data_IF_475112754735
#
_entry.id   IF_475112754735
#
_cell.length_a   1.000
_cell.length_b   1.000
_cell.length_c   1.000
_cell.angle_alpha   90.00
_cell.angle_beta   90.00
_cell.angle_gamma   90.00
#
_symmetry.space_group_name_H-M   'P 1'
#
loop_
_entity.id
_entity.type
_entity.pdbx_description
1 polymer ?
#
# COMPACT_ATOMS: atom_id res chain seq x y z
N UNK A 1 11.76 3.09 8.71
CA UNK A 1 10.52 2.82 7.92
C UNK A 1 9.36 3.07 8.05
N UNK A 2 8.22 3.59 7.53
CA UNK A 2 6.68 3.23 7.85
C UNK A 2 6.13 2.66 6.87
N UNK A 3 4.85 1.71 7.86
CA UNK A 3 4.33 0.44 7.05
C UNK A 3 2.81 1.66 6.46
N UNK A 4 2.89 1.87 4.97
CA UNK A 4 1.48 2.17 4.49
C UNK A 4 0.28 1.70 4.18
N UNK A 5 -0.76 1.74 4.18
CA UNK A 5 -1.78 1.16 3.36
C UNK A 5 -3.14 2.29 3.00
N UNK A 6 -3.34 2.04 2.14
CA UNK A 6 -4.54 2.52 1.23
C UNK A 6 -5.47 1.75 0.78
N UNK A 7 -6.75 2.45 1.01
CA UNK A 7 -7.90 2.13 0.45
C UNK A 7 -7.88 2.15 -1.03
N UNK A 8 -8.12 0.72 -1.90
CA UNK A 8 -8.31 0.72 -3.09
C UNK A 8 -9.39 0.99 -3.79
N UNK A 9 -10.58 1.46 -3.09
CA UNK A 9 -12.24 2.03 -3.46
C UNK A 9 -11.98 3.44 -3.08
N UNK A 10 -11.15 3.93 -2.40
CA UNK A 10 -11.37 5.20 -2.30
C UNK A 10 -9.86 5.96 -1.88
N UNK A 11 -9.07 5.49 -1.93
CA UNK A 11 -7.84 6.13 -2.37
C UNK A 11 -7.14 6.88 -0.89
N UNK A 12 -7.89 6.25 0.24
CA UNK A 12 -7.81 6.90 1.47
C UNK A 12 -6.55 6.00 2.55
N UNK A 13 -5.65 6.97 2.63
CA UNK A 13 -4.68 5.80 3.61
C UNK A 13 -5.63 5.74 5.20
N UNK A 14 -5.50 4.31 5.41
CA UNK A 14 -6.24 3.57 6.36
C UNK A 14 -5.44 3.01 7.35
N UNK A 15 -4.03 3.22 6.67
CA UNK A 15 -3.07 2.45 7.83
C UNK A 15 -1.72 3.04 7.75
N UNK A 16 -1.21 3.12 9.06
CA UNK A 16 0.28 4.01 8.82
C UNK A 16 0.83 3.41 10.26
N UNK A 17 2.14 3.36 10.00
CA UNK A 17 2.67 2.54 11.53
C UNK A 17 4.17 2.64 11.05
N UNK A 18 4.72 2.90 12.34
CA UNK A 18 6.15 3.22 12.38
C UNK A 18 6.04 4.15 13.65
N UNK A 19 7.85 4.57 13.44
CA UNK A 19 9.16 4.25 12.46
C UNK A 19 9.21 2.95 12.88
N UNK A 20 10.15 2.32 12.19
CA UNK A 20 10.54 0.97 12.29
C UNK A 20 11.97 1.14 11.95
N UNK A 21 13.13 0.54 12.90
CA UNK A 21 14.60 0.32 12.67
C UNK A 21 14.80 0.11 11.16
N UNK A 22 15.84 0.54 10.52
CA UNK A 22 16.30 0.08 9.24
C UNK A 22 16.85 -1.46 9.35
N UNK A 23 16.76 -2.33 8.41
CA UNK A 23 17.06 -3.60 7.93
C UNK A 23 15.82 -4.53 8.89
N UNK A 24 14.83 -4.02 9.12
CA UNK A 24 13.63 -4.70 9.96
C UNK A 24 13.17 -5.39 7.85
N UNK A 25 12.81 -6.36 7.79
CA UNK A 25 12.16 -6.91 6.46
C UNK A 25 10.66 -6.14 6.30
N UNK A 26 9.65 -6.36 5.66
CA UNK A 26 8.36 -5.82 5.12
C UNK A 26 7.27 -6.91 5.90
N UNK A 27 8.06 -8.19 5.68
CA UNK A 27 7.09 -9.16 6.25
C UNK A 27 7.31 -9.22 7.66
N UNK A 28 8.44 -8.86 8.13
CA UNK A 28 8.56 -8.93 9.82
C UNK A 28 7.80 -7.56 10.83
N UNK A 29 7.48 -6.36 9.51
CA UNK A 29 6.94 -5.26 10.22
C UNK A 29 5.52 -6.02 10.37
N UNK A 30 5.26 -6.16 9.43
CA UNK A 30 3.76 -7.29 8.63
C UNK A 30 2.95 -7.73 9.94
N UNK A 31 4.21 -8.22 10.45
CA UNK A 31 4.07 -9.70 11.75
C UNK A 31 3.49 -8.73 13.09
N UNK A 32 4.74 -8.42 12.97
CA UNK A 32 4.96 -7.80 14.67
C UNK A 32 4.01 -6.41 15.18
N UNK A 33 4.13 -5.25 13.74
CA UNK A 33 3.64 -4.56 13.55
C UNK A 33 1.81 -5.05 13.53
N UNK A 34 1.44 -5.76 13.58
CA UNK A 34 -0.40 -5.94 13.12
C UNK A 34 -0.88 -5.57 12.31
N UNK A 35 -0.59 -5.32 11.04
CA UNK A 35 -1.42 -5.41 9.85
C UNK A 35 -1.90 -6.60 9.45
N UNK A 36 -1.22 -8.06 9.58
CA UNK A 36 -1.61 -9.18 9.66
C UNK A 36 -2.77 -9.25 10.52
N UNK A 37 -2.56 -9.49 11.51
CA UNK A 37 -3.57 -9.30 12.93
C UNK A 37 -4.95 -8.44 12.51
N UNK A 38 -5.04 -7.10 12.07
CA UNK A 38 -6.00 -6.04 12.04
C UNK A 38 -6.45 -6.67 10.53
N UNK A 39 -5.94 -7.24 9.62
CA UNK A 39 -6.69 -7.37 8.40
C UNK A 39 -7.24 -8.65 8.43
N UNK A 40 -6.76 -9.80 9.61
CA UNK A 40 -7.15 -11.06 10.17
C UNK A 40 -8.81 -11.03 10.69
N UNK A 41 -8.68 -9.42 11.71
CA UNK A 41 -9.84 -9.15 12.51
C UNK A 41 -10.71 -8.12 11.98
N UNK A 42 -10.53 -7.90 10.86
CA UNK A 42 -11.62 -7.16 10.07
C UNK A 42 -12.07 -8.01 8.27
N UNK A 43 -11.51 -9.10 8.68
CA UNK A 43 -12.17 -10.24 7.12
C UNK A 43 -11.14 -9.42 5.89
N UNK A 44 -10.41 -8.85 6.19
CA UNK A 44 -9.77 -8.21 4.78
C UNK A 44 -8.93 -8.79 4.11
N UNK A 45 -8.21 -8.57 2.88
CA UNK A 45 -7.56 -8.36 2.31
C UNK A 45 -6.74 -7.82 2.25
N UNK A 46 -4.97 -7.40 1.65
CA UNK A 46 -4.24 -6.28 1.38
C UNK A 46 -3.63 -7.20 -0.09
N UNK A 47 -3.00 -6.39 -1.27
CA UNK A 47 -2.27 -6.30 -2.52
C UNK A 47 -0.71 -5.57 -1.56
N UNK A 48 0.22 -6.75 -1.31
CA UNK A 48 1.34 -6.57 -1.08
C UNK A 48 2.25 -6.61 -2.74
N UNK A 49 3.95 -6.73 -2.25
CA UNK A 49 4.74 -6.90 -2.85
C UNK A 49 5.10 -8.50 -3.09
N UNK A 50 6.09 -8.46 -3.46
CA UNK A 50 6.77 -10.00 -3.19
C UNK A 50 7.38 -10.25 -1.95
N UNK A 51 7.66 -8.93 -1.30
CA UNK A 51 8.46 -8.81 0.08
C UNK A 51 7.63 -9.67 1.55
N UNK A 52 6.62 -9.82 1.49
CA UNK A 52 5.03 -10.22 1.59
C UNK A 52 5.28 -11.93 1.93
N UNK A 53 5.73 -12.41 0.72
CA UNK A 53 5.41 -13.81 0.46
C UNK A 53 5.93 -14.26 2.03
N UNK A 54 4.77 -14.83 2.18
CA UNK A 54 4.66 -15.80 3.80
C UNK A 54 3.40 -15.30 4.44
N UNK A 55 2.41 -14.48 3.75
CA UNK A 55 1.12 -14.38 4.76
C UNK A 55 0.20 -14.13 3.66
N UNK A 56 0.21 -14.79 2.51
CA UNK A 56 -0.70 -15.31 1.53
C UNK A 56 -2.27 -15.39 2.06
N UNK A 57 -2.42 -15.53 3.39
CA UNK A 57 -3.59 -15.75 3.80
C UNK A 57 -4.61 -14.51 3.71
N UNK A 58 -3.70 -13.34 4.41
CA UNK A 58 -4.03 -12.14 4.17
C UNK A 58 -3.55 -11.20 3.23
N UNK A 59 -2.20 -11.29 2.70
CA UNK A 59 -1.70 -10.14 2.00
C UNK A 59 -1.59 -11.01 0.72
N UNK A 60 -2.60 -10.32 -0.46
CA UNK A 60 -2.15 -11.19 -1.95
C UNK A 60 -1.20 -10.68 -2.63
N UNK A 61 0.08 -11.77 -3.27
CA UNK A 61 1.08 -10.82 -3.62
C UNK A 61 0.96 -11.38 -4.99
N UNK A 62 1.80 -11.16 -6.31
CA UNK A 62 1.76 -10.92 -7.77
C UNK A 62 2.45 -12.19 -7.51
N UNK A 63 1.46 -13.12 -8.25
CA UNK A 63 2.34 -14.85 -8.31
C UNK A 63 1.64 -15.28 -9.93
N UNK A 64 2.85 -16.77 -10.21
CA UNK A 64 2.57 -17.29 -11.58
C UNK A 64 1.19 -17.67 -11.59
N UNK A 65 0.24 -17.78 -11.08
CA UNK A 65 -0.77 -18.70 -10.96
C UNK A 65 -2.22 -17.40 -11.22
N UNK A 66 -1.81 -16.05 -11.23
CA UNK A 66 -2.53 -15.13 -11.57
C UNK A 66 -3.21 -15.04 -12.68
N UNK A 67 -4.35 -14.72 -13.41
CA UNK A 67 -4.83 -14.64 -14.32
C UNK A 67 -4.78 -13.14 -14.62
N UNK A 68 -4.64 -12.80 -16.58
CA UNK A 68 -4.11 -11.68 -16.64
C UNK A 68 -5.33 -10.73 -15.93
N UNK A 69 -6.42 -10.70 -15.44
CA UNK A 69 -7.19 -9.74 -14.95
C UNK A 69 -6.93 -8.94 -13.37
N UNK A 70 -6.44 -10.24 -12.72
CA UNK A 70 -6.07 -10.10 -11.71
C UNK A 70 -4.52 -10.01 -11.21
N UNK A 71 -3.73 -10.39 -12.42
CA UNK A 71 -2.17 -9.73 -12.51
C UNK A 71 -2.06 -8.42 -12.81
N UNK A 72 -2.69 -7.87 -13.73
CA UNK A 72 -2.96 -6.42 -13.97
C UNK A 72 -3.61 -5.63 -12.70
N UNK A 73 -4.81 -6.43 -12.23
CA UNK A 73 -5.26 -5.50 -11.30
C UNK A 73 -4.34 -5.35 -9.70
N UNK A 74 -3.54 -6.29 -9.74
CA UNK A 74 -2.41 -6.38 -8.29
C UNK A 74 -1.48 -5.30 -9.05
N UNK A 75 -0.75 -5.56 -10.11
CA UNK A 75 0.26 -4.67 -10.88
C UNK A 75 -0.54 -2.65 -10.42
N UNK A 76 -1.67 -2.80 -10.73
CA UNK A 76 -2.09 -1.75 -10.68
C UNK A 76 -2.52 -0.96 -9.22
N UNK A 77 -2.64 -1.52 -8.33
CA UNK A 77 -3.00 -1.21 -6.55
C UNK A 77 -1.47 -0.90 -6.55
N UNK A 78 -0.15 -1.99 -6.48
CA UNK A 78 0.72 -1.54 -6.37
C UNK A 78 1.37 -0.19 -7.24
N UNK A 79 1.20 -0.24 -8.25
CA UNK A 79 1.96 1.50 -8.78
C UNK A 79 1.12 2.52 -8.08
N UNK A 80 -0.44 2.21 -7.66
CA UNK A 80 -0.87 3.55 -7.59
C UNK A 80 -0.37 3.51 -5.71
N UNK A 81 -0.25 2.86 -4.81
CA UNK A 81 0.92 2.91 -3.44
C UNK A 81 2.10 3.40 -3.93
N UNK A 82 3.26 2.93 -4.90
CA UNK A 82 4.09 3.37 -5.26
C UNK A 82 4.12 5.13 -5.62
N UNK A 83 2.57 6.04 -6.15
CA UNK A 83 2.03 7.14 -6.62
C UNK A 83 2.51 7.80 -5.13
N UNK A 84 1.77 7.31 -4.53
CA UNK A 84 0.94 7.78 -2.96
C UNK A 84 3.14 7.84 -2.00
N UNK A 85 3.63 6.92 -2.30
CA UNK A 85 4.44 7.10 -1.85
C UNK A 85 5.48 7.91 -2.73
N UNK A 86 5.59 7.96 -3.71
CA UNK A 86 6.18 9.39 -4.14
C UNK A 86 5.60 10.78 -3.90
N UNK A 87 4.43 10.82 -3.88
CA UNK A 87 4.17 11.88 -3.25
C UNK A 87 4.59 12.50 -1.49
N UNK A 88 5.03 11.33 -0.44
CA UNK A 88 5.43 11.72 0.45
C UNK A 88 6.67 12.22 0.38
N UNK A 89 8.09 11.18 -0.87
CA UNK A 89 9.27 11.35 -0.95
C UNK A 89 9.64 12.63 -1.59
N UNK A 90 8.69 13.91 -1.86
CA UNK A 90 8.83 15.01 -2.28
C UNK A 90 8.94 16.03 -1.27
N UNK A 91 8.42 15.77 -0.42
CA UNK A 91 8.69 16.48 0.90
C UNK A 91 10.03 16.42 1.85
N UNK A 92 10.87 15.29 1.10
CA UNK A 92 12.14 15.15 1.60
C UNK A 92 12.47 14.83 3.39
N UNK A 93 11.34 14.15 4.05
CA UNK A 93 11.38 14.25 5.15
C UNK A 93 11.66 12.96 5.41
N UNK A 94 11.81 11.73 4.31
CA UNK A 94 12.55 10.37 4.11
C UNK A 94 13.88 10.30 3.20
N UNK A 95 14.07 11.78 2.72
CA UNK A 95 15.48 11.81 2.03
C UNK A 95 16.51 12.00 2.44
N UNK A 96 16.72 12.55 3.82
CA UNK A 96 17.98 12.95 4.04
C UNK A 96 17.93 12.61 5.74
N UNK A 97 19.29 12.21 6.49
CA UNK A 97 19.24 12.08 7.74
C UNK A 97 18.28 12.99 8.28
N UNK A 98 17.32 12.47 8.96
CA UNK A 98 16.49 13.54 9.76
C UNK A 98 17.57 13.91 11.27
N UNK A 99 18.30 15.29 11.09
CA UNK A 99 19.29 15.93 12.36
C UNK A 99 18.31 15.75 13.51
N UNK A 100 16.86 15.37 13.76
CA UNK A 100 16.42 15.74 14.86
C UNK A 100 16.20 14.09 15.47
N UNK A 101 15.28 14.49 16.88
CA UNK A 101 14.95 12.93 17.90
C UNK A 101 13.98 12.67 17.09
N UNK A 102 13.49 10.75 16.56
CA UNK A 102 12.69 10.01 16.40
C UNK A 102 11.60 10.46 16.60
N UNK A 103 11.07 11.27 17.75
CA UNK A 103 9.96 12.20 18.00
C UNK A 103 9.23 13.00 16.86
N UNK A 104 10.31 13.88 16.88
CA UNK A 104 10.05 14.65 15.76
C UNK A 104 9.69 14.38 14.52
N UNK A 105 10.60 12.56 14.21
CA UNK A 105 10.73 12.27 12.87
C UNK A 105 9.35 12.20 12.80
N UNK A 106 8.81 11.44 13.77
CA UNK A 106 7.14 10.64 13.49
C UNK A 106 6.00 11.75 13.23
N UNK A 107 6.27 12.91 13.90
CA UNK A 107 5.71 14.24 14.16
C UNK A 107 5.27 14.28 12.36
N UNK A 108 6.21 15.06 11.57
CA UNK A 108 7.13 15.17 10.69
C UNK A 108 6.29 14.47 9.71
N UNK A 109 6.98 13.25 9.65
CA UNK A 109 6.17 12.10 9.02
C UNK A 109 4.81 11.74 8.84
N UNK A 110 4.29 11.63 10.20
CA UNK A 110 2.36 11.94 10.16
C UNK A 110 1.57 12.99 9.53
N UNK A 111 3.10 14.41 9.78
CA UNK A 111 2.15 15.52 9.00
C UNK A 111 2.12 15.55 7.54
N UNK A 112 3.21 15.20 6.97
CA UNK A 112 3.37 14.81 5.32
C UNK A 112 2.21 14.08 5.11
N UNK A 113 1.81 12.88 6.11
CA UNK A 113 1.03 11.64 5.04
C UNK A 113 -0.16 12.65 5.25
N UNK A 114 -0.46 13.25 6.26
CA UNK A 114 -2.15 14.33 5.93
C UNK A 114 -2.27 14.87 4.98
N UNK A 115 -1.27 16.07 4.94
CA UNK A 115 -1.01 17.07 3.54
C UNK A 115 -0.94 16.13 2.33
N UNK A 116 -0.22 14.77 2.12
CA UNK A 116 -0.51 13.92 1.01
C UNK A 116 -2.26 13.77 0.81
N UNK A 117 -2.78 13.35 1.52
CA UNK A 117 -4.10 12.77 2.05
C UNK A 117 -5.30 13.66 1.62
N UNK A 118 -4.66 14.94 2.12
CA UNK A 118 -5.72 15.89 1.61
C UNK A 118 -5.50 16.42 -0.06
N UNK A 119 -3.85 16.37 -0.57
CA UNK A 119 -3.94 16.54 -1.76
C UNK A 119 -4.79 15.81 -2.62
N UNK A 120 -4.85 14.25 -2.30
CA UNK A 120 -5.27 13.31 -3.06
C UNK A 120 -6.84 13.64 -3.22
N UNK A 121 -7.33 13.91 -1.32
CA UNK A 121 -8.84 14.11 -1.96
C UNK A 121 -9.21 15.27 -3.04
N UNK A 122 -8.11 16.58 -2.55
CA UNK A 122 -8.91 17.92 -3.59
C UNK A 122 -7.93 18.55 -4.25
N UNK A 123 -7.02 18.02 -4.85
CA UNK A 123 -5.94 18.36 -5.79
C UNK A 123 -5.52 17.47 -7.06
N UNK A 124 -4.87 16.49 -6.70
CA UNK A 124 -4.87 15.38 -7.28
C UNK A 124 -4.67 13.62 -7.14
N UNK A 125 -6.55 13.32 -7.70
CA UNK A 125 -6.59 12.11 -7.09
C UNK A 125 -5.23 11.09 -7.73
N UNK A 126 -5.74 9.71 -6.65
CA UNK A 126 -4.77 8.52 -7.30
C UNK A 126 -5.74 8.21 -8.60
N UNK A 127 -5.17 7.57 -9.63
CA UNK A 127 -5.78 6.73 -10.56
C UNK A 127 -6.54 5.55 -10.67
N UNK A 128 -7.96 5.35 -11.35
CA UNK A 128 -8.39 4.21 -10.50
C UNK A 128 -7.97 3.02 -10.70
N UNK A 129 -7.72 1.90 -9.85
CA UNK A 129 -7.40 0.47 -9.85
C UNK A 129 -8.24 -0.14 -11.11
N UNK A 130 -9.50 0.04 -10.72
CA UNK A 130 -9.96 -0.42 -11.82
C UNK A 130 -10.61 0.28 -13.31
N UNK A 131 -9.86 -0.53 -14.39
CA UNK A 131 -10.39 -0.09 -15.21
C UNK A 131 -10.76 -0.89 -16.46
N UNK A 132 -11.66 -0.75 -17.25
CA UNK A 132 -12.55 -1.34 -18.65
C UNK A 132 -11.97 -2.41 -18.66
N UNK A 133 -10.65 -2.60 -18.71
CA UNK A 133 -9.33 -3.75 -19.71
C UNK A 133 -9.44 -4.61 -18.49
N UNK A 134 -9.62 -4.10 -16.80
CA UNK A 134 -9.84 -5.41 -15.90
C UNK A 134 -10.93 -5.96 -15.70
N UNK A 135 -11.97 -5.14 -16.22
CA UNK A 135 -13.27 -5.71 -16.05
C UNK A 135 -13.96 -6.74 -16.86
N UNK A 136 -13.00 -6.27 -18.07
CA UNK A 136 -13.46 -7.41 -19.49
C UNK A 136 -12.57 -8.41 -19.18
N UNK A 137 -11.17 -8.33 -18.59
CA UNK A 137 -10.59 -9.49 -18.40
C UNK A 137 -11.29 -10.60 -17.44
N UNK A 138 -11.89 -10.03 -16.09
CA UNK A 138 -12.71 -10.81 -15.31
C UNK A 138 -14.05 -11.64 -16.19
N UNK A 139 -14.71 -10.86 -17.10
CA UNK A 139 -15.88 -11.27 -17.48
C UNK A 139 -15.43 -12.08 -18.49
N UNK A 140 -15.13 -12.28 -19.15
CA UNK A 140 -14.18 -13.38 -19.95
C UNK A 140 -13.80 -14.85 -19.12
N UNK A 141 -13.35 -14.36 -18.26
CA UNK A 141 -12.46 -15.80 -17.20
C UNK A 141 -13.99 -16.21 -16.68
N UNK A 142 -15.04 -15.66 -16.42
CA UNK A 142 -16.03 -16.23 -15.93
C UNK A 142 -16.96 -16.87 -16.94
N UNK A 143 -16.80 -16.49 -18.31
CA UNK A 143 -17.70 -16.96 -19.23
C UNK A 143 -17.37 -18.27 -19.62
N UNK A 144 -15.37 -18.69 -18.95
CA UNK A 144 -14.79 -20.04 -19.55
C UNK A 144 -14.91 -20.84 -18.44
N UNK A 145 -15.22 -20.74 -17.31
CA UNK A 145 -15.03 -21.62 -16.19
C UNK A 145 -16.38 -22.64 -15.96
#
# INVERSE_FOLDING_TARGET
MYELGICLSTGRLLWMRGPYPAGTSDITVARTGGLVEELRRRGQKAIGDRGYNGEQKQISTPNAHDNKGVSLFKRRALMRQENFNGMIKRFNVTSHCFRHSEERFELAFEAVCVICQYKVENETPLYDVLIQQVKDQFETNSVTS
#
